data_IF_996660542169
#
_entry.id   IF_996660542169
#
_cell.length_a   1.000
_cell.length_b   1.000
_cell.length_c   1.000
_cell.angle_alpha   90.00
_cell.angle_beta   90.00
_cell.angle_gamma   90.00
#
_symmetry.space_group_name_H-M   'P 1'
#
loop_
_entity.id
_entity.type
_entity.pdbx_description
1 polymer ?
#
# COMPACT_ATOMS: atom_id res chain seq x y z
N UNK A 1 2.61 -14.78 13.53
CA UNK A 1 3.95 -14.31 13.80
C UNK A 1 4.48 -15.05 12.20
N UNK A 2 4.98 -14.92 11.77
CA UNK A 2 6.12 -15.81 10.94
C UNK A 2 7.14 -15.64 11.28
N UNK A 3 7.80 -17.09 12.07
CA UNK A 3 8.77 -17.77 12.59
C UNK A 3 10.32 -17.30 12.08
N UNK A 4 10.10 -17.02 10.91
CA UNK A 4 11.15 -17.00 9.64
C UNK A 4 11.68 -15.70 9.34
N UNK A 5 12.92 -15.06 9.13
CA UNK A 5 13.79 -14.40 8.74
C UNK A 5 13.01 -13.80 7.04
N UNK A 6 12.92 -12.58 6.36
CA UNK A 6 12.93 -12.99 4.89
C UNK A 6 14.15 -13.44 4.08
N UNK A 7 15.43 -13.60 4.37
CA UNK A 7 16.86 -13.96 4.18
C UNK A 7 16.15 -15.78 4.48
N UNK A 8 16.04 -16.15 5.41
CA UNK A 8 15.48 -18.00 5.82
C UNK A 8 14.81 -17.88 4.77
N UNK A 9 13.69 -17.35 4.49
CA UNK A 9 12.31 -17.93 3.81
C UNK A 9 13.03 -17.67 2.26
N UNK A 10 13.92 -16.94 2.01
CA UNK A 10 14.51 -16.76 0.59
C UNK A 10 15.57 -18.26 0.17
N UNK A 11 16.01 -18.62 1.17
CA UNK A 11 17.10 -19.75 1.38
C UNK A 11 15.87 -21.03 1.30
N UNK A 12 14.67 -20.92 1.91
CA UNK A 12 14.28 -22.11 2.00
C UNK A 12 13.29 -22.35 0.68
N UNK A 13 13.02 -21.09 -0.04
CA UNK A 13 12.40 -21.07 -1.18
C UNK A 13 13.59 -21.73 -2.42
N UNK A 14 14.98 -21.50 -2.40
CA UNK A 14 15.55 -21.78 -2.71
C UNK A 14 16.30 -23.23 -3.31
N UNK A 15 15.43 -24.41 -2.35
CA UNK A 15 15.39 -25.12 -2.11
C UNK A 15 14.80 -26.34 -2.97
N UNK A 16 15.17 -27.78 -3.70
CA UNK A 16 14.48 -28.56 -4.12
C UNK A 16 12.58 -28.33 -4.15
N UNK A 17 12.59 -28.88 -2.62
CA UNK A 17 11.23 -29.16 -2.50
C UNK A 17 11.16 -27.99 -0.79
N UNK A 18 10.15 -27.24 -0.81
CA UNK A 18 10.30 -26.59 0.09
C UNK A 18 8.21 -26.64 0.78
N UNK A 19 8.75 -27.00 2.03
CA UNK A 19 7.08 -27.37 2.90
C UNK A 19 6.73 -25.67 3.26
N UNK A 20 5.82 -25.82 3.15
CA UNK A 20 4.88 -24.06 3.70
C UNK A 20 3.43 -24.69 3.86
N UNK A 21 3.16 -23.66 4.18
CA UNK A 21 1.53 -23.16 4.42
C UNK A 21 0.92 -22.14 3.82
N UNK A 22 -0.36 -22.51 3.60
CA UNK A 22 -0.80 -21.72 2.48
C UNK A 22 -0.99 -20.12 2.91
N UNK A 23 -0.74 -20.14 3.95
CA UNK A 23 -0.78 -18.46 4.65
C UNK A 23 0.80 -17.74 4.53
N UNK A 24 1.60 -18.79 4.64
CA UNK A 24 3.21 -18.39 4.57
C UNK A 24 3.42 -18.09 2.84
N UNK A 25 2.96 -18.91 2.77
CA UNK A 25 3.34 -18.37 0.92
C UNK A 25 2.59 -17.48 0.14
N UNK A 26 1.19 -17.50 0.42
CA UNK A 26 0.32 -16.39 0.20
C UNK A 26 0.96 -15.28 0.64
N UNK A 27 1.37 -14.95 2.10
CA UNK A 27 1.75 -13.31 1.95
C UNK A 27 3.32 -13.35 1.75
N UNK A 28 4.15 -14.54 1.11
CA UNK A 28 5.23 -14.47 0.94
C UNK A 28 4.81 -13.35 -0.57
N UNK A 29 3.87 -14.08 -1.34
CA UNK A 29 3.47 -13.55 -2.51
C UNK A 29 2.73 -12.42 -2.99
N UNK A 30 1.95 -12.24 -1.56
CA UNK A 30 1.58 -10.49 -1.67
C UNK A 30 2.64 -9.70 -1.42
N UNK A 31 3.65 -9.96 -0.28
CA UNK A 31 5.11 -9.01 -0.06
C UNK A 31 5.51 -8.78 -0.79
N UNK A 32 5.89 -9.66 -2.07
CA UNK A 32 6.85 -9.60 -3.15
C UNK A 32 6.17 -8.88 -4.24
N UNK A 33 5.00 -8.75 -4.38
CA UNK A 33 4.39 -7.52 -5.09
C UNK A 33 4.36 -6.29 -4.39
N UNK A 34 4.74 -5.95 -3.63
CA UNK A 34 4.83 -4.70 -2.64
C UNK A 34 6.19 -4.72 -2.41
N UNK A 35 7.01 -5.27 -2.99
CA UNK A 35 8.72 -5.01 -2.52
C UNK A 35 9.02 -3.68 -3.90
N UNK A 36 9.51 -2.85 -3.34
CA UNK A 36 10.30 -1.76 -3.92
C UNK A 36 11.88 -2.22 -4.94
N UNK A 37 12.16 -3.17 -4.45
CA UNK A 37 13.60 -3.69 -4.83
C UNK A 37 13.53 -4.95 -4.99
N UNK A 38 14.06 -5.33 -6.03
CA UNK A 38 14.32 -6.96 -6.30
C UNK A 38 14.82 -7.94 -5.66
N UNK A 39 15.62 -7.14 -4.56
CA UNK A 39 16.73 -7.97 -3.48
C UNK A 39 15.43 -8.03 -2.36
N UNK A 40 14.70 -7.69 -2.15
CA UNK A 40 13.64 -7.77 -1.04
C UNK A 40 12.37 -8.43 -1.72
N UNK A 41 12.49 -8.73 -2.88
CA UNK A 41 12.07 -10.46 -3.25
C UNK A 41 12.19 -11.36 -2.86
N UNK A 42 11.26 -12.36 -1.86
CA UNK A 42 11.77 -13.73 -1.33
C UNK A 42 11.71 -15.12 -2.19
N UNK A 43 10.40 -14.72 -2.89
CA UNK A 43 9.91 -15.77 -4.17
C UNK A 43 11.24 -15.89 -5.29
N UNK A 44 12.51 -15.61 -5.49
CA UNK A 44 13.07 -15.10 -5.98
C UNK A 44 13.50 -16.63 -6.73
N UNK A 45 12.73 -16.87 -7.99
CA UNK A 45 13.12 -18.00 -8.99
C UNK A 45 11.83 -18.23 -9.79
N UNK A 46 10.68 -18.01 -9.60
CA UNK A 46 9.65 -17.68 -10.31
C UNK A 46 9.16 -19.34 -11.09
N UNK A 47 9.46 -20.10 -10.46
CA UNK A 47 9.20 -21.83 -10.54
C UNK A 47 7.91 -22.51 -9.50
N UNK A 48 6.98 -21.84 -9.44
CA UNK A 48 5.30 -22.40 -8.78
C UNK A 48 5.52 -23.53 -10.44
N UNK A 49 6.24 -24.50 -10.70
CA UNK A 49 5.69 -25.44 -11.41
C UNK A 49 4.56 -26.32 -10.85
N UNK A 50 4.77 -26.90 -9.71
CA UNK A 50 3.83 -27.67 -9.00
C UNK A 50 3.85 -27.96 -7.26
N UNK A 51 2.55 -28.07 -7.22
CA UNK A 51 2.50 -27.65 -5.47
C UNK A 51 1.59 -29.29 -5.31
N UNK A 52 1.52 -29.49 -4.16
CA UNK A 52 1.24 -30.76 -3.36
C UNK A 52 0.51 -29.99 -2.46
N UNK A 53 -1.31 -29.95 -2.74
CA UNK A 53 -1.69 -29.53 -1.03
C UNK A 53 -2.33 -30.66 -0.46
N UNK A 54 -1.54 -30.42 1.13
CA UNK A 54 -2.07 -31.71 1.80
C UNK A 54 -3.58 -30.82 2.68
N UNK A 55 -4.31 -31.45 2.54
CA UNK A 55 -5.93 -31.36 3.17
C UNK A 55 -6.61 -30.12 2.20
N UNK A 56 -6.52 -30.80 0.85
CA UNK A 56 -7.03 -29.71 -0.05
C UNK A 56 -8.33 -29.71 0.02
N UNK A 57 -9.46 -30.42 0.73
CA UNK A 57 -10.58 -29.64 1.30
C UNK A 57 -10.80 -28.60 1.96
N UNK A 58 -10.00 -28.74 3.04
CA UNK A 58 -9.60 -27.62 3.92
C UNK A 58 -8.94 -26.39 3.62
N UNK A 59 -8.05 -26.25 2.79
CA UNK A 59 -7.11 -25.51 2.44
C UNK A 59 -8.33 -24.01 1.19
N UNK A 60 -8.26 -25.42 0.04
CA UNK A 60 -9.09 -25.13 -1.22
C UNK A 60 -10.30 -24.69 -1.05
N UNK A 61 -11.19 -25.03 -0.15
CA UNK A 61 -12.58 -24.59 -0.19
C UNK A 61 -13.24 -24.05 1.11
N UNK A 62 -12.89 -24.70 2.16
CA UNK A 62 -12.93 -23.94 3.66
C UNK A 62 -12.30 -22.44 3.78
N UNK A 63 -10.87 -22.64 3.40
CA UNK A 63 -10.28 -21.25 4.19
C UNK A 63 -10.42 -20.90 2.83
N UNK A 64 -10.26 -20.91 1.55
CA UNK A 64 -10.30 -19.96 0.40
C UNK A 64 -11.75 -19.17 0.56
N UNK A 65 -12.56 -19.35 1.16
CA UNK A 65 -13.87 -18.55 1.16
C UNK A 65 -13.36 -16.94 1.77
N UNK A 66 -12.22 -17.10 2.87
CA UNK A 66 -11.84 -15.62 3.47
C UNK A 66 -10.47 -15.10 2.78
N UNK A 67 -10.50 -13.93 2.26
CA UNK A 67 -9.47 -13.01 1.40
C UNK A 67 -7.97 -13.50 2.33
N UNK A 68 -6.81 -14.09 1.52
CA UNK A 68 -5.60 -13.55 2.14
C UNK A 68 -5.08 -11.72 1.91
N UNK A 69 -5.27 -10.52 3.09
CA UNK A 69 -5.27 -9.80 3.52
C UNK A 69 -3.97 -8.73 4.01
N UNK A 70 -2.81 -8.47 3.39
CA UNK A 70 -2.09 -7.74 3.91
C UNK A 70 -2.67 -6.03 4.72
N UNK A 71 -2.58 -6.29 5.97
CA UNK A 71 -3.09 -4.71 6.63
C UNK A 71 -1.95 -4.40 7.15
N UNK A 72 -1.32 -2.96 6.76
CA UNK A 72 -0.27 -2.48 8.00
C UNK A 72 -1.47 -1.78 9.00
N UNK A 73 -1.11 -1.57 9.85
CA UNK A 73 -1.13 -0.34 11.11
C UNK A 73 -0.75 1.14 10.72
N UNK A 74 -1.19 1.70 10.52
CA UNK A 74 -0.81 3.58 10.41
C UNK A 74 -0.27 3.71 11.50
N UNK A 75 0.86 3.80 12.00
CA UNK A 75 1.75 4.04 13.08
C UNK A 75 0.81 5.08 13.76
N UNK A 76 1.36 5.09 15.16
CA UNK A 76 0.44 6.35 16.20
C UNK A 76 0.86 7.75 15.96
N UNK A 77 2.10 7.74 15.56
CA UNK A 77 2.89 9.16 15.15
C UNK A 77 2.50 9.62 13.61
N UNK A 78 1.83 8.29 12.68
CA UNK A 78 1.49 9.00 11.31
C UNK A 78 -0.08 9.59 11.14
N UNK A 79 -0.51 8.77 12.19
CA UNK A 79 -2.12 9.28 12.40
C UNK A 79 -2.24 10.33 13.41
N UNK A 80 -1.19 10.96 13.98
CA UNK A 80 -1.44 11.78 15.07
C UNK A 80 -1.20 12.98 13.97
N UNK A 81 0.31 13.07 12.99
CA UNK A 81 0.08 13.89 12.01
C UNK A 81 -1.04 13.84 10.89
N UNK A 82 -1.33 12.49 10.56
CA UNK A 82 -2.37 13.02 9.52
C UNK A 82 -3.47 13.43 9.77
N UNK A 83 -3.97 13.28 11.22
CA UNK A 83 -4.89 14.39 11.88
C UNK A 83 -4.61 15.91 11.93
N UNK A 84 -3.71 16.02 12.15
CA UNK A 84 -2.96 17.74 12.25
C UNK A 84 -3.15 18.02 10.72
N UNK A 85 -2.58 17.31 9.99
CA UNK A 85 -2.69 17.62 8.31
C UNK A 85 -4.08 17.77 7.70
N UNK A 86 -5.00 16.72 7.95
CA UNK A 86 -6.00 17.01 7.76
C UNK A 86 -7.54 18.33 8.37
N UNK A 87 -6.67 18.73 9.76
CA UNK A 87 -7.10 20.27 10.03
C UNK A 87 -6.58 21.42 9.45
N UNK A 88 -5.35 21.46 8.84
CA UNK A 88 -4.50 22.45 8.55
C UNK A 88 -5.17 22.68 6.88
N UNK A 89 -5.24 21.35 6.19
CA UNK A 89 -6.00 20.81 5.03
C UNK A 89 -7.43 21.72 4.77
N UNK A 90 -8.23 21.62 5.91
CA UNK A 90 -9.55 21.97 6.20
C UNK A 90 -9.43 23.45 6.12
N UNK A 91 -8.86 24.01 6.35
CA UNK A 91 -8.59 25.80 6.72
C UNK A 91 -8.20 26.36 5.33
N UNK A 92 -7.52 25.63 4.76
CA UNK A 92 -7.06 26.11 3.64
C UNK A 92 -8.52 25.90 2.44
N UNK A 93 -8.99 25.13 2.62
CA UNK A 93 -9.83 24.72 1.85
C UNK A 93 -11.28 25.28 2.19
N UNK A 94 -11.31 25.76 3.25
CA UNK A 94 -12.70 26.77 3.52
C UNK A 94 -12.46 28.38 2.86
N UNK A 95 -10.49 28.78 2.27
CA UNK A 95 -10.29 29.83 1.94
C UNK A 95 -10.44 29.61 0.19
N UNK A 96 -10.48 28.95 -0.24
CA UNK A 96 -10.45 28.53 -2.10
C UNK A 96 -11.98 29.32 -2.23
N UNK A 97 -12.04 29.54 -3.45
CA UNK A 97 -13.06 29.71 -4.18
C UNK A 97 -13.22 29.03 -5.32
N UNK A 98 -14.61 28.35 -5.28
CA UNK A 98 -15.39 28.00 -6.70
C UNK A 98 -14.70 28.88 -7.63
N UNK A 99 -14.72 27.71 -8.96
CA UNK A 99 -14.41 28.59 -10.49
C UNK A 99 -13.10 29.03 -10.89
N UNK A 100 -12.53 29.62 -9.41
CA UNK A 100 -11.64 30.09 -9.40
C UNK A 100 -9.82 29.54 -9.18
N UNK A 101 -10.10 28.98 -7.62
CA UNK A 101 -9.35 28.23 -7.25
C UNK A 101 -9.31 26.61 -7.29
N UNK A 102 -10.65 26.07 -7.67
CA UNK A 102 -10.62 25.01 -8.15
C UNK A 102 -11.88 24.77 -8.94
N UNK A 103 -11.93 23.64 -9.86
CA UNK A 103 -13.53 23.27 -10.51
C UNK A 103 -13.91 22.00 -10.11
N UNK A 104 -15.37 22.03 -10.10
CA UNK A 104 -16.37 21.40 -9.67
C UNK A 104 -16.65 20.05 -10.71
N UNK A 105 -16.39 19.04 -11.14
CA UNK A 105 -16.47 17.97 -12.32
C UNK A 105 -17.63 16.60 -11.48
N UNK A 106 -19.00 17.62 -11.24
CA UNK A 106 -20.12 16.84 -10.52
C UNK A 106 -20.26 15.45 -11.19
N UNK A 107 -20.51 15.63 -12.35
CA UNK A 107 -21.03 14.35 -13.10
C UNK A 107 -19.49 13.05 -12.87
N UNK A 108 -18.29 13.64 -12.54
CA UNK A 108 -17.49 12.58 -12.02
C UNK A 108 -16.95 12.59 -11.31
N UNK A 109 -17.45 13.22 -10.16
CA UNK A 109 -17.60 13.09 -8.68
C UNK A 109 -16.04 13.74 -8.38
N UNK A 110 -15.73 14.45 -9.06
CA UNK A 110 -14.05 14.98 -8.81
C UNK A 110 -13.72 16.68 -8.98
N UNK A 111 -12.95 16.77 -8.03
CA UNK A 111 -12.52 18.29 -8.28
C UNK A 111 -11.28 18.75 -8.73
N UNK A 112 -10.99 19.30 -9.25
CA UNK A 112 -9.60 20.02 -9.44
C UNK A 112 -9.06 21.21 -8.93
N UNK A 113 -7.72 21.33 -8.81
CA UNK A 113 -7.21 22.51 -8.44
C UNK A 113 -6.92 23.31 -9.66
N UNK A 114 -7.18 24.58 -9.84
CA UNK A 114 -6.58 25.76 -10.80
C UNK A 114 -5.02 25.93 -10.57
N UNK A 115 -4.10 26.38 -11.42
CA UNK A 115 -2.88 26.50 -10.83
C UNK A 115 -3.09 27.75 -9.94
N UNK A 116 -4.14 28.64 -10.23
CA UNK A 116 -4.17 29.56 -8.98
C UNK A 116 -4.71 29.20 -7.46
N UNK A 117 -5.19 28.01 -7.53
CA UNK A 117 -5.84 27.55 -6.75
C UNK A 117 -4.46 26.67 -5.77
N UNK A 118 -3.51 26.08 -6.71
CA UNK A 118 -2.36 25.44 -6.13
C UNK A 118 -1.11 26.62 -5.41
N UNK A 119 -1.43 27.39 -6.16
CA UNK A 119 -0.18 28.08 -5.43
C UNK A 119 -0.24 29.05 -4.48
N UNK A 120 -1.96 29.06 -3.95
CA UNK A 120 -2.03 29.45 -2.49
C UNK A 120 -2.28 28.11 -1.81
N UNK A 121 -2.13 27.18 -2.05
CA UNK A 121 -1.92 26.09 -1.29
C UNK A 121 -0.73 25.91 -1.15
N UNK A 122 0.53 26.01 -1.82
CA UNK A 122 1.91 26.04 -1.97
C UNK A 122 2.18 26.81 -0.61
N UNK A 123 1.70 28.33 -1.02
CA UNK A 123 1.92 29.38 -0.04
C UNK A 123 1.65 29.04 1.31
N UNK A 124 0.34 28.45 1.40
CA UNK A 124 -0.37 28.81 2.76
C UNK A 124 0.38 27.20 3.70
N UNK A 125 1.02 26.07 2.84
CA UNK A 125 1.81 25.19 3.46
C UNK A 125 3.39 24.97 3.62
N UNK A 126 3.49 26.39 2.99
CA UNK A 126 5.22 27.06 2.50
C UNK A 126 5.84 25.87 1.98
N UNK A 127 5.75 25.49 0.95
CA UNK A 127 6.02 24.06 0.63
C UNK A 127 6.64 24.72 -0.77
N UNK A 128 7.35 24.23 -1.43
CA UNK A 128 7.64 24.82 -3.14
C UNK A 128 6.95 24.22 -3.71
N UNK A 129 6.51 22.67 -3.84
CA UNK A 129 5.24 22.06 -4.53
C UNK A 129 4.76 20.98 -4.25
N UNK A 130 3.00 21.11 -4.18
CA UNK A 130 2.12 20.05 -3.26
C UNK A 130 2.62 18.51 -3.59
N UNK A 131 3.16 18.48 -5.07
CA UNK A 131 3.48 17.32 -5.82
C UNK A 131 4.60 16.90 -5.45
N UNK A 132 5.47 16.94 -4.26
CA UNK A 132 7.04 16.76 -4.07
C UNK A 132 6.94 14.92 -3.85
N UNK A 133 7.69 14.52 -4.57
CA UNK A 133 7.52 12.84 -3.73
C UNK A 133 8.21 12.43 -2.50
N UNK A 134 9.13 13.02 -2.12
CA UNK A 134 10.13 13.38 -0.79
C UNK A 134 8.79 13.52 -0.05
N UNK A 135 7.96 13.64 0.29
CA UNK A 135 6.62 14.65 1.56
C UNK A 135 5.25 14.02 0.24
N UNK A 136 4.93 13.36 0.73
CA UNK A 136 3.58 12.86 0.32
C UNK A 136 2.56 13.31 1.20
#
# INVERSE_FOLDING_TARGET
QASSTPEQRKAAYDCDITYSTNSELGFDYLRDNLALTAKDVVLTGRKFKFCLVDEADSILIDEARTPLIISGKVDAANAATAKAKYGVAKQIADQLQPKLHYTVMEKEQNVILTDAGSEICERALKVPSLFEPSNP
#
